data_IF_684376927189
#
_entry.id   IF_684376927189
#
_cell.length_a   1.000
_cell.length_b   1.000
_cell.length_c   1.000
_cell.angle_alpha   90.00
_cell.angle_beta   90.00
_cell.angle_gamma   90.00
#
_symmetry.space_group_name_H-M   'P 1'
#
loop_
_entity.id
_entity.type
_entity.pdbx_description
1 polymer ?
#
# COMPACT_ATOMS: atom_id res chain seq x y z
N UNK A 1 -25.20 26.01 -21.50
CA UNK A 1 -24.71 24.38 -21.88
C UNK A 1 -23.29 23.85 -21.80
N UNK A 2 -22.56 23.95 -20.56
CA UNK A 2 -21.29 23.53 -20.14
C UNK A 2 -21.52 22.11 -20.39
N UNK A 3 -20.99 21.25 -21.39
CA UNK A 3 -20.74 19.95 -21.50
C UNK A 3 -20.02 19.05 -20.56
N UNK A 4 -20.69 18.79 -19.33
CA UNK A 4 -20.02 17.53 -18.45
C UNK A 4 -19.02 16.74 -19.00
N UNK A 5 -18.04 16.94 -18.96
CA UNK A 5 -16.93 15.57 -18.95
C UNK A 5 -17.32 14.38 -18.30
N UNK A 6 -17.39 12.97 -18.82
CA UNK A 6 -17.78 12.53 -17.95
C UNK A 6 -16.99 11.88 -16.48
N UNK A 7 -17.65 12.32 -15.47
CA UNK A 7 -16.64 12.84 -14.17
C UNK A 7 -16.50 11.07 -13.67
N UNK A 8 -15.54 10.73 -13.58
CA UNK A 8 -15.24 9.79 -12.67
C UNK A 8 -14.66 9.89 -11.26
N UNK A 9 -16.48 10.08 -10.48
CA UNK A 9 -16.43 10.84 -9.30
C UNK A 9 -15.77 9.17 -8.16
N UNK A 10 -14.53 9.14 -7.70
CA UNK A 10 -14.06 8.74 -6.67
C UNK A 10 -13.72 9.52 -5.50
N UNK A 11 -13.75 9.04 -4.39
CA UNK A 11 -13.76 9.93 -3.33
C UNK A 11 -12.84 8.90 -2.03
N UNK A 12 -12.31 9.54 -0.96
CA UNK A 12 -11.73 9.30 -0.31
C UNK A 12 -12.01 10.16 0.99
N UNK A 13 -12.22 9.95 2.24
CA UNK A 13 -12.42 10.53 3.69
C UNK A 13 -12.01 9.71 4.50
N UNK A 14 -11.62 10.43 6.13
CA UNK A 14 -11.49 10.09 7.63
C UNK A 14 -12.53 10.66 7.99
N UNK A 15 -13.17 9.79 8.77
CA UNK A 15 -14.00 10.01 10.11
C UNK A 15 -13.55 9.44 11.67
N UNK A 16 -13.16 10.55 12.32
CA UNK A 16 -13.03 10.37 13.76
C UNK A 16 -13.64 10.92 14.73
N UNK A 17 -13.90 10.50 15.93
CA UNK A 17 -14.64 11.22 17.11
C UNK A 17 -14.25 10.05 18.30
N UNK A 18 -13.38 10.87 19.26
CA UNK A 18 -12.85 9.86 20.53
C UNK A 18 -11.78 9.11 19.96
N UNK A 19 -11.97 7.82 20.48
CA UNK A 19 -11.43 6.66 19.94
C UNK A 19 -11.86 5.92 18.24
N UNK A 20 -12.98 6.22 17.94
CA UNK A 20 -13.08 5.69 16.73
C UNK A 20 -12.44 6.33 15.43
N UNK A 21 -12.11 5.61 14.40
CA UNK A 21 -11.36 6.07 12.99
C UNK A 21 -11.94 5.35 12.18
N UNK A 22 -12.14 5.83 11.14
CA UNK A 22 -12.61 4.80 9.52
C UNK A 22 -12.09 5.48 8.56
N UNK A 23 -11.50 5.20 7.81
CA UNK A 23 -11.13 5.82 6.39
C UNK A 23 -12.42 5.13 4.99
N UNK A 24 -12.65 5.92 4.66
CA UNK A 24 -13.46 5.46 3.39
C UNK A 24 -13.29 5.68 1.87
N UNK A 25 -13.64 5.28 0.93
CA UNK A 25 -13.17 5.40 -0.16
C UNK A 25 -14.29 4.57 -1.09
N UNK A 26 -14.87 5.26 -1.86
CA UNK A 26 -15.63 4.94 -3.05
C UNK A 26 -14.73 5.06 -4.83
N UNK A 27 -14.77 4.06 -5.29
CA UNK A 27 -14.29 3.91 -6.52
C UNK A 27 -15.35 4.00 -7.89
N UNK A 28 -15.26 4.71 -8.75
CA UNK A 28 -16.27 5.40 -9.72
C UNK A 28 -15.82 5.63 -11.52
N UNK A 29 -15.83 4.78 -11.53
CA UNK A 29 -15.51 4.63 -13.50
C UNK A 29 -16.33 4.62 -14.40
N UNK A 30 -16.91 5.74 -14.08
CA UNK A 30 -18.28 5.58 -15.31
C UNK A 30 -19.40 4.53 -15.77
N UNK A 31 -19.15 4.10 -14.53
CA UNK A 31 -20.26 2.31 -14.89
C UNK A 31 -19.81 0.73 -15.84
N UNK A 32 -18.85 0.89 -16.24
CA UNK A 32 -18.18 0.37 -16.46
C UNK A 32 -17.65 -1.02 -16.33
N UNK A 33 -18.15 -0.84 -14.89
CA UNK A 33 -18.26 -2.23 -14.45
C UNK A 33 -16.91 -3.18 -14.25
N UNK A 34 -15.91 -2.39 -13.31
CA UNK A 34 -14.10 -2.31 -12.91
C UNK A 34 -14.69 -3.74 -12.23
N UNK A 35 -13.82 -4.77 -12.39
CA UNK A 35 -13.90 -5.92 -11.65
C UNK A 35 -12.57 -5.85 -10.22
N UNK A 36 -12.56 -6.30 -9.32
CA UNK A 36 -11.89 -6.19 -8.26
C UNK A 36 -11.49 -7.25 -7.28
N UNK A 37 -9.79 -7.75 -7.38
CA UNK A 37 -9.17 -8.58 -6.53
C UNK A 37 -8.82 -7.86 -5.03
N UNK A 38 -8.96 -9.16 -4.18
CA UNK A 38 -8.66 -8.48 -2.97
C UNK A 38 -7.23 -9.08 -2.33
N UNK A 39 -6.71 -9.10 -2.04
CA UNK A 39 -4.70 -9.55 -1.86
C UNK A 39 -4.49 -9.89 0.06
N UNK A 40 -4.25 -10.84 0.43
CA UNK A 40 -3.15 -10.54 1.91
C UNK A 40 -2.07 -10.85 1.46
N UNK A 41 -1.81 -9.85 1.42
CA UNK A 41 0.12 -9.62 1.76
C UNK A 41 0.54 -9.69 2.66
N UNK A 42 2.20 -10.51 2.71
CA UNK A 42 2.55 -10.81 3.95
C UNK A 42 3.53 -10.32 4.07
N UNK A 43 4.02 -10.51 5.47
CA UNK A 43 5.52 -9.53 5.61
C UNK A 43 6.72 -10.79 5.78
N UNK A 44 7.86 -10.01 4.98
CA UNK A 44 8.72 -10.96 5.09
C UNK A 44 9.05 -11.62 3.34
N UNK A 45 8.50 -10.79 2.56
CA UNK A 45 8.00 -11.07 1.23
C UNK A 45 9.53 -10.37 0.63
N UNK A 46 10.29 -10.63 0.20
CA UNK A 46 11.26 -9.81 -1.18
C UNK A 46 10.30 -9.78 -2.01
N UNK A 47 10.51 -8.13 -2.61
CA UNK A 47 9.77 -7.96 -3.85
C UNK A 47 11.00 -6.99 -4.47
N UNK A 48 10.60 -7.04 -6.24
CA UNK A 48 11.44 -5.64 -6.97
C UNK A 48 10.53 -4.72 -7.51
N UNK A 49 10.87 -3.71 -7.19
CA UNK A 49 10.24 -2.56 -8.49
C UNK A 49 10.13 -3.03 -9.03
N UNK A 50 8.69 -2.27 -9.63
CA UNK A 50 8.66 -2.25 -11.84
C UNK A 50 8.22 -1.06 -11.43
N UNK A 51 8.58 -0.48 -12.59
CA UNK A 51 8.19 0.94 -13.63
C UNK A 51 7.27 0.82 -14.30
N UNK A 52 6.45 1.31 -15.09
CA UNK A 52 4.76 1.78 -15.95
C UNK A 52 5.73 0.78 -17.27
N UNK A 53 6.78 1.81 -17.87
CA UNK A 53 7.67 1.34 -18.95
C UNK A 53 8.32 0.11 -18.89
N UNK A 54 8.56 -0.39 -18.08
CA UNK A 54 9.03 -1.47 -17.69
C UNK A 54 8.33 -2.76 -18.25
N UNK A 55 7.15 -2.46 -17.66
CA UNK A 55 5.93 -3.58 -17.91
C UNK A 55 5.12 -3.50 -18.85
N UNK A 56 5.63 -2.30 -19.89
CA UNK A 56 4.93 -1.79 -21.23
C UNK A 56 5.68 -1.80 -22.33
N UNK A 57 7.03 -1.41 -22.56
CA UNK A 57 7.49 -1.53 -23.71
C UNK A 57 8.55 -2.86 -24.13
N UNK A 58 8.80 -2.80 -25.18
CA UNK A 58 9.81 -4.16 -25.74
C UNK A 58 11.05 -4.33 -24.96
N UNK A 59 11.53 -3.55 -24.78
CA UNK A 59 13.24 -3.31 -24.50
C UNK A 59 13.55 -2.99 -22.75
N UNK A 60 11.65 -3.35 -22.24
CA UNK A 60 11.73 -3.23 -20.57
C UNK A 60 12.81 -1.71 -20.16
N UNK A 61 12.29 -1.21 -20.98
CA UNK A 61 13.32 0.07 -20.38
C UNK A 61 12.49 0.75 -19.51
N UNK A 62 13.78 1.54 -18.52
CA UNK A 62 13.63 1.98 -17.36
C UNK A 62 13.17 1.49 -16.28
N UNK A 63 13.48 -0.01 -16.19
CA UNK A 63 13.10 -0.84 -15.00
C UNK A 63 14.04 -0.23 -13.90
N UNK A 64 13.03 -0.72 -12.54
CA UNK A 64 13.12 -0.63 -11.63
C UNK A 64 14.15 -1.19 -10.98
N UNK A 65 15.37 -0.36 -10.14
CA UNK A 65 16.37 -1.04 -9.57
C UNK A 65 16.24 -1.21 -8.46
N UNK A 66 15.33 -0.83 -7.62
CA UNK A 66 15.02 -0.87 -6.17
C UNK A 66 14.22 -2.15 -5.70
N UNK A 67 14.56 -2.52 -4.45
CA UNK A 67 13.91 -3.75 -4.15
C UNK A 67 13.98 -3.61 -2.42
N UNK A 68 12.78 -4.59 -1.83
CA UNK A 68 12.81 -4.21 -0.39
C UNK A 68 11.93 -5.94 -0.23
N UNK A 69 12.08 -5.81 1.23
CA UNK A 69 11.81 -7.09 2.28
C UNK A 69 10.51 -5.72 2.99
N UNK A 70 9.14 -6.82 2.67
CA UNK A 70 8.12 -5.84 3.48
C UNK A 70 7.88 -5.94 4.67
N UNK A 71 7.77 -5.29 5.39
CA UNK A 71 7.55 -5.23 6.95
C UNK A 71 6.50 -5.37 7.67
N UNK A 72 5.12 -5.21 6.82
CA UNK A 72 3.86 -5.31 7.11
C UNK A 72 3.09 -6.32 6.16
N UNK A 73 2.19 -7.01 6.43
CA UNK A 73 1.09 -7.40 5.80
C UNK A 73 0.03 -6.34 5.69
N UNK A 74 -0.75 -6.52 4.72
CA UNK A 74 -1.43 -5.55 3.90
C UNK A 74 -2.78 -6.43 3.41
N UNK A 75 -4.09 -5.70 3.69
CA UNK A 75 -5.65 -6.25 2.96
C UNK A 75 -5.20 -5.00 1.38
N UNK A 76 -5.26 -5.22 0.98
CA UNK A 76 -5.35 -4.83 -0.87
C UNK A 76 -6.61 -5.00 -1.59
N UNK A 77 -7.10 -4.02 -2.56
CA UNK A 77 -8.06 -4.01 -3.41
C UNK A 77 -7.20 -3.18 -4.75
N UNK A 78 -7.30 -4.62 -5.67
CA UNK A 78 -6.20 -4.26 -6.94
C UNK A 78 -7.35 -4.63 -7.84
N UNK A 79 -6.81 -4.11 -9.31
CA UNK A 79 -7.48 -4.30 -10.63
C UNK A 79 -6.40 -4.55 -11.63
N UNK A 80 -4.90 -4.22 -11.40
CA UNK A 80 -3.89 -5.00 -12.43
C UNK A 80 -2.91 -6.13 -11.73
N UNK A 81 -3.14 -6.15 -10.38
CA UNK A 81 -2.96 -7.47 -9.96
C UNK A 81 -2.17 -7.15 -8.64
N UNK A 82 -1.06 -8.99 -8.24
CA UNK A 82 -0.40 -8.44 -7.13
C UNK A 82 0.75 -7.26 -6.86
N UNK A 83 0.53 -6.59 -5.65
CA UNK A 83 1.73 -5.66 -5.62
C UNK A 83 1.22 -4.24 -6.74
N UNK A 84 -0.14 -4.51 -7.42
CA UNK A 84 -0.35 -3.33 -7.86
C UNK A 84 -1.77 -2.95 -7.31
N UNK A 85 -2.00 -2.58 -6.28
CA UNK A 85 -3.58 -1.95 -5.70
C UNK A 85 -3.91 -0.64 -5.90
N UNK A 86 -4.96 -0.39 -6.05
CA UNK A 86 -5.61 0.91 -6.60
C UNK A 86 -5.92 1.54 -5.07
N UNK A 87 -5.45 1.22 -3.97
CA UNK A 87 -6.00 0.98 -2.56
C UNK A 87 -5.84 -0.24 -1.54
N UNK A 88 -5.43 0.35 -0.30
CA UNK A 88 -5.51 -0.67 0.85
C UNK A 88 -4.76 0.02 2.28
N UNK A 89 -5.03 -1.21 3.41
CA UNK A 89 -4.67 -0.78 4.55
C UNK A 89 -3.64 -1.58 4.91
N UNK A 90 -2.96 -1.77 5.60
CA UNK A 90 -2.03 -2.66 6.50
C UNK A 90 -1.97 -2.90 7.69
N UNK A 91 -1.39 -3.50 8.29
CA UNK A 91 -1.82 -4.34 9.35
C UNK A 91 -1.42 -3.52 10.49
N UNK A 92 -0.80 -2.54 9.99
CA UNK A 92 -0.93 -1.05 11.04
C UNK A 92 -1.35 -0.41 11.12
N UNK A 93 -2.46 -0.24 10.23
CA UNK A 93 -3.34 0.85 10.47
C UNK A 93 -3.10 1.95 9.28
N UNK A 94 -2.15 2.22 8.27
CA UNK A 94 -2.10 2.94 7.39
C UNK A 94 -2.69 2.63 6.21
N UNK A 95 -3.68 3.74 5.52
CA UNK A 95 -4.41 3.60 4.65
C UNK A 95 -4.06 4.35 3.31
N UNK A 96 -4.01 3.75 2.19
CA UNK A 96 -4.00 5.05 0.74
C UNK A 96 -4.62 4.31 -0.36
N UNK A 97 -5.44 5.54 -0.71
CA UNK A 97 -6.45 5.32 -1.70
C UNK A 97 -5.41 6.33 -3.00
N UNK A 98 -5.96 5.91 -4.42
CA UNK A 98 -5.58 6.64 -5.50
C UNK A 98 -6.95 7.46 -5.50
N UNK A 99 -7.06 8.80 -6.53
CA UNK A 99 -7.85 9.60 -7.32
C UNK A 99 -7.44 10.00 -8.59
N UNK A 100 -8.39 9.64 -9.78
CA UNK A 100 -7.39 10.23 -10.91
C UNK A 100 -7.61 12.19 -10.52
N UNK A 101 -6.66 12.09 -11.25
CA UNK A 101 -6.55 13.79 -11.83
C UNK A 101 -5.59 14.11 -12.80
N UNK A 102 -5.58 15.15 -13.18
CA UNK A 102 -5.01 16.04 -14.21
C UNK A 102 -3.20 15.87 -13.72
N UNK A 103 -2.45 15.65 -13.73
CA UNK A 103 -0.87 15.65 -12.54
C UNK A 103 0.15 15.49 -14.16
N UNK A 104 0.95 15.78 -13.18
CA UNK A 104 2.69 16.02 -14.18
C UNK A 104 3.83 15.26 -13.08
N UNK A 105 3.97 14.07 -12.77
CA UNK A 105 4.81 13.28 -11.75
C UNK A 105 6.04 14.13 -12.01
N UNK A 106 6.74 14.52 -10.82
CA UNK A 106 8.10 15.20 -11.06
C UNK A 106 9.22 13.99 -11.70
N UNK A 107 10.34 14.84 -12.73
CA UNK A 107 11.24 13.89 -12.87
C UNK A 107 12.60 14.07 -12.45
N UNK A 108 12.57 13.05 -12.26
CA UNK A 108 14.05 13.08 -11.27
C UNK A 108 15.18 11.77 -11.58
N UNK A 109 15.54 11.76 -12.48
CA UNK A 109 16.99 10.63 -13.20
C UNK A 109 17.68 9.84 -12.01
N UNK A 110 17.93 10.50 -10.89
CA UNK A 110 18.96 10.05 -9.87
C UNK A 110 18.28 9.41 -8.63
N UNK A 111 16.65 9.22 -8.76
CA UNK A 111 15.86 8.45 -8.16
C UNK A 111 15.53 7.09 -8.92
N UNK A 112 14.98 5.83 -7.43
CA UNK A 112 14.99 4.74 -8.45
C UNK A 112 13.11 4.86 -8.84
N UNK A 113 12.70 4.29 -9.64
CA UNK A 113 11.49 4.21 -10.60
C UNK A 113 10.72 3.81 -10.03
N UNK A 114 9.30 3.68 -9.75
CA UNK A 114 8.27 2.57 -9.39
C UNK A 114 7.30 3.05 -10.29
N UNK A 115 6.17 2.44 -10.74
CA UNK A 115 4.89 2.77 -11.19
C UNK A 115 4.05 3.22 -10.26
N UNK A 116 3.11 4.12 -10.11
CA UNK A 116 1.94 4.69 -8.85
C UNK A 116 1.62 3.76 -8.21
N UNK A 117 0.94 2.19 -9.12
CA UNK A 117 0.18 1.17 -7.71
C UNK A 117 1.37 0.34 -6.75
N UNK A 118 2.81 0.08 -7.87
CA UNK A 118 4.14 -0.21 -6.83
C UNK A 118 4.40 0.28 -5.73
N UNK A 119 4.23 1.78 -6.20
CA UNK A 119 4.40 2.82 -5.22
C UNK A 119 3.64 2.70 -3.74
N UNK A 120 2.19 2.84 -3.95
CA UNK A 120 1.47 2.53 -3.18
C UNK A 120 2.00 0.84 -2.12
N UNK A 121 1.92 0.19 -3.17
CA UNK A 121 2.52 -0.99 -2.32
C UNK A 121 3.72 -0.80 -1.83
N UNK A 122 4.53 -0.32 -2.06
CA UNK A 122 5.42 -0.13 -1.51
C UNK A 122 5.41 0.91 -0.05
N UNK A 123 4.46 1.69 0.19
CA UNK A 123 3.83 2.54 0.99
C UNK A 123 3.39 1.47 2.02
N UNK A 124 2.79 0.90 1.56
CA UNK A 124 1.81 -0.08 2.91
C UNK A 124 2.39 -1.42 3.22
N UNK A 125 3.66 -1.42 2.49
CA UNK A 125 4.68 -2.67 3.05
C UNK A 125 5.60 -2.00 4.11
N UNK A 126 6.15 -1.17 3.97
CA UNK A 126 7.05 -0.38 4.83
C UNK A 126 7.04 0.66 5.93
N UNK A 127 5.50 1.30 5.82
CA UNK A 127 5.36 2.47 6.55
C UNK A 127 4.56 1.99 7.41
N UNK A 128 4.79 2.79 8.72
CA UNK A 128 4.04 2.72 9.92
C UNK A 128 2.94 3.84 10.17
N UNK A 129 3.36 5.08 9.68
CA UNK A 129 2.94 6.52 10.43
C UNK A 129 3.13 7.43 8.81
N UNK A 130 2.07 8.31 8.93
CA UNK A 130 1.35 9.73 7.65
C UNK A 130 3.07 10.10 7.03
N UNK A 131 3.92 10.72 7.88
CA UNK A 131 4.82 11.16 8.01
C UNK A 131 6.35 9.96 7.14
N UNK A 132 5.92 8.95 7.47
CA UNK A 132 7.43 7.89 6.15
C UNK A 132 6.24 7.88 5.21
N UNK A 133 5.20 7.72 5.18
CA UNK A 133 4.40 7.56 4.03
C UNK A 133 4.25 8.90 2.81
N UNK A 134 4.35 9.82 3.60
CA UNK A 134 4.67 11.28 3.00
C UNK A 134 6.09 11.50 2.19
N UNK A 135 7.45 11.10 2.85
CA UNK A 135 8.46 10.67 2.85
C UNK A 135 8.83 10.50 1.42
N UNK A 136 7.77 9.18 1.36
CA UNK A 136 8.09 8.12 -0.03
C UNK A 136 7.47 9.07 -1.44
N UNK A 137 7.22 9.81 -1.05
CA UNK A 137 6.83 11.21 -2.19
C UNK A 137 7.95 11.50 -2.93
N UNK A 138 8.80 11.58 -1.96
CA UNK A 138 10.42 12.27 -2.22
C UNK A 138 11.61 10.97 -2.60
N UNK A 139 11.31 9.79 -2.45
CA UNK A 139 12.26 8.86 -2.78
C UNK A 139 12.18 8.57 -4.09
N UNK A 140 11.03 8.25 -4.75
CA UNK A 140 11.11 7.27 -5.90
C UNK A 140 10.95 8.38 -7.10
N UNK A 141 11.06 8.47 -8.71
CA UNK A 141 10.71 9.02 -9.57
C UNK A 141 9.23 7.95 -9.99
N UNK A 142 7.95 8.55 -9.77
CA UNK A 142 7.01 7.60 -10.18
C UNK A 142 6.79 7.85 -11.40
N UNK A 143 6.11 6.85 -12.07
CA UNK A 143 5.74 6.69 -13.26
C UNK A 143 4.37 6.25 -13.66
N UNK A 144 3.12 6.18 -14.69
CA UNK A 144 2.00 5.87 -14.59
C UNK A 144 0.93 6.65 -15.26
N UNK A 145 -0.12 7.43 -14.69
CA UNK A 145 -0.82 8.11 -14.98
C UNK A 145 -1.49 8.78 -14.29
N UNK A 146 -2.72 9.75 -14.22
CA UNK A 146 -3.18 11.05 -13.79
C UNK A 146 -3.78 10.39 -12.47
N UNK A 147 -3.01 10.59 -11.25
CA UNK A 147 -3.65 9.93 -10.13
C UNK A 147 -2.71 10.75 -9.05
N UNK A 148 -3.56 11.48 -8.02
CA UNK A 148 -3.49 11.69 -6.28
C UNK A 148 -3.72 11.12 -5.26
N UNK A 149 -3.47 11.31 -4.08
CA UNK A 149 -3.36 10.00 -3.05
C UNK A 149 -3.91 10.63 -1.72
N UNK A 150 -4.89 9.69 -1.48
CA UNK A 150 -5.34 10.17 0.00
C UNK A 150 -4.52 9.20 1.20
N UNK A 151 -3.86 9.70 1.70
CA UNK A 151 -3.51 8.71 3.15
C UNK A 151 -3.57 9.11 4.53
N UNK A 152 -3.72 7.69 5.03
CA UNK A 152 -3.76 8.18 6.32
C UNK A 152 -3.50 7.49 7.45
N UNK A 153 -3.19 7.63 8.45
CA UNK A 153 -2.68 6.37 9.36
C UNK A 153 -3.65 5.57 10.59
N UNK A 154 -2.82 5.15 12.00
CA UNK A 154 -3.90 4.43 12.54
C UNK A 154 -3.68 5.79 13.53
N UNK A 155 -3.68 6.86 13.92
CA UNK A 155 -3.50 7.79 14.42
C UNK A 155 -4.59 8.71 14.42
N UNK A 156 -4.92 8.97 12.83
CA UNK A 156 -5.90 9.57 12.10
C UNK A 156 -5.23 10.98 11.13
N UNK A 157 -3.60 10.69 11.51
CA UNK A 157 -3.37 11.78 10.81
C UNK A 157 -3.50 11.38 9.22
N UNK A 158 -3.59 12.80 8.29
CA UNK A 158 -4.19 12.04 7.03
C UNK A 158 -3.07 13.38 5.71
N UNK A 159 -2.87 13.14 5.34
CA UNK A 159 -2.71 14.10 3.78
C UNK A 159 -2.96 13.37 2.65
N UNK A 160 -3.22 14.51 1.69
CA UNK A 160 -3.44 14.59 0.16
C UNK A 160 -1.83 14.34 -0.48
N UNK A 161 -1.56 14.11 -1.30
CA UNK A 161 -0.25 13.69 -2.08
C UNK A 161 -0.72 14.05 -2.94
N UNK A 162 -0.49 15.52 -3.57
CA UNK A 162 -0.80 15.66 -5.62
C UNK A 162 0.56 16.15 -5.97
N UNK A 163 0.26 15.92 -7.36
CA UNK A 163 1.55 16.32 -8.27
C UNK A 163 1.02 17.08 -9.36
N UNK A 164 1.36 18.86 -8.78
CA UNK A 164 0.91 19.75 -9.76
C UNK A 164 2.20 20.26 -10.44
N UNK A 165 2.07 20.83 -11.72
CA UNK A 165 3.15 21.47 -12.48
C UNK A 165 5.04 20.58 -12.23
N UNK A 166 4.48 19.50 -12.30
CA UNK A 166 6.23 18.76 -12.00
C UNK A 166 6.46 18.78 -10.27
N UNK A 167 5.97 19.02 -9.37
CA UNK A 167 6.35 19.39 -8.18
C UNK A 167 5.23 18.52 -7.19
N UNK A 168 5.64 18.57 -6.12
CA UNK A 168 5.09 17.68 -5.22
C UNK A 168 4.60 18.69 -4.15
N UNK A 169 2.84 18.33 -3.81
CA UNK A 169 2.60 19.21 -3.21
C UNK A 169 1.44 18.65 -1.79
N UNK A 170 1.93 18.82 -0.93
CA UNK A 170 1.31 17.89 0.11
C UNK A 170 0.53 19.17 1.04
N UNK A 171 -0.86 18.32 1.46
CA UNK A 171 -2.00 19.05 2.18
C UNK A 171 -1.61 18.25 3.82
N UNK A 172 -1.36 18.58 4.53
CA UNK A 172 -1.84 17.71 5.63
C UNK A 172 -2.00 18.70 7.12
N UNK A 173 -2.35 18.06 8.07
CA UNK A 173 -2.53 19.25 9.60
C UNK A 173 -3.29 19.97 9.39
N UNK A 174 -3.40 21.25 9.58
CA UNK A 174 -3.86 23.04 9.76
C UNK A 174 -4.45 23.29 8.28
N UNK A 175 -3.42 22.61 7.16
CA UNK A 175 -3.62 22.77 5.54
C UNK A 175 -4.43 21.57 4.92
N UNK A 176 -4.44 20.78 5.77
CA UNK A 176 -6.02 19.82 5.50
C UNK A 176 -7.48 20.05 6.21
N UNK A 177 -7.88 20.85 6.59
CA UNK A 177 -8.73 21.08 7.63
C UNK A 177 -9.92 20.06 7.29
N UNK A 178 -10.27 19.59 6.31
CA UNK A 178 -11.22 18.73 6.24
C UNK A 178 -10.75 17.52 5.43
N UNK A 179 -10.77 16.20 5.86
CA UNK A 179 -9.52 15.22 5.75
C UNK A 179 -10.26 14.13 4.93
N UNK A 180 -10.89 14.64 3.18
CA UNK A 180 -11.02 14.41 2.54
C UNK A 180 -10.62 14.23 1.08
N UNK A 181 -9.93 13.81 0.17
CA UNK A 181 -9.65 14.37 -1.55
C UNK A 181 -10.91 13.31 -2.31
N UNK A 182 -10.82 13.76 -3.63
CA UNK A 182 -11.87 13.40 -4.75
C UNK A 182 -10.82 13.78 -5.99
N UNK A 183 -11.49 13.85 -6.86
CA UNK A 183 -10.99 14.06 -8.48
C UNK A 183 -10.70 15.74 -8.72
N UNK A 184 -10.51 16.35 -7.79
CA UNK A 184 -9.94 17.95 -8.00
C UNK A 184 -9.05 17.96 -6.63
N UNK A 185 -7.48 18.97 -7.18
CA UNK A 185 -6.99 19.13 -6.49
C UNK A 185 -7.42 19.71 -5.33
N UNK A 186 -6.99 19.43 -4.29
CA UNK A 186 -7.46 19.91 -2.80
C UNK A 186 -7.39 20.99 -2.57
N UNK A 187 -6.98 22.28 -2.78
CA UNK A 187 -6.68 23.46 -2.70
C UNK A 187 -8.01 23.90 -3.19
N UNK A 188 -8.60 23.57 -4.69
CA UNK A 188 -9.93 24.33 -5.25
C UNK A 188 -10.83 23.46 -4.68
N UNK A 189 -10.91 22.39 -3.78
CA UNK A 189 -12.06 21.34 -2.90
C UNK A 189 -12.52 22.68 -2.37
N UNK A 190 -11.46 23.22 -1.44
CA UNK A 190 -11.61 24.20 -0.05
C UNK A 190 -11.92 25.54 -0.49
N UNK A 191 -11.67 26.04 -1.92
CA UNK A 191 -11.89 27.04 -2.22
C UNK A 191 -13.73 27.17 -2.74
N UNK A 192 -14.13 25.94 -3.10
CA UNK A 192 -15.53 25.79 -3.32
C UNK A 192 -16.66 25.46 -2.09
N UNK A 193 -15.96 25.11 -1.18
CA UNK A 193 -16.57 24.72 0.04
C UNK A 193 -16.52 26.24 0.63
N UNK A 194 -15.60 27.11 0.76
CA UNK A 194 -16.19 28.82 0.83
C UNK A 194 -17.75 29.35 0.78
N UNK A 195 -18.61 28.65 -0.28
CA UNK A 195 -19.83 29.20 -0.79
C UNK A 195 -20.88 28.74 -0.21
N UNK A 196 -20.70 27.68 0.48
CA UNK A 196 -21.60 26.76 1.14
C UNK A 196 -22.19 27.42 2.74
N UNK A 197 -23.31 26.86 3.01
CA UNK A 197 -23.11 27.40 4.58
C UNK A 197 -22.65 26.31 5.33
N UNK A 198 -22.67 26.80 6.70
CA UNK A 198 -21.75 26.32 7.88
C UNK A 198 -19.95 27.18 7.54
N UNK A 199 -19.38 27.53 6.19
CA UNK A 199 -18.25 28.01 5.71
C UNK A 199 -18.23 28.86 5.04
N UNK A 200 -18.84 30.22 5.77
CA UNK A 200 -19.27 31.24 5.27
C UNK A 200 -20.00 31.56 4.00
N UNK A 201 -20.25 30.74 3.21
CA UNK A 201 -21.01 31.18 2.38
C UNK A 201 -23.11 30.95 2.35
N UNK A 202 -23.50 31.12 1.40
CA UNK A 202 -25.07 31.14 1.29
C UNK A 202 -25.86 30.07 0.64
N UNK A 203 -25.15 29.10 0.32
CA UNK A 203 -25.57 28.11 -0.74
C UNK A 203 -26.12 26.34 0.14
N UNK A 204 -27.21 25.84 0.30
CA UNK A 204 -27.26 25.19 1.19
C UNK A 204 -26.46 23.69 0.80
N UNK A 205 -26.74 23.22 1.96
CA UNK A 205 -25.83 21.89 1.79
C UNK A 205 -26.94 20.60 2.11
N UNK A 206 -27.51 20.18 0.45
CA UNK A 206 -28.33 19.11 0.13
C UNK A 206 -27.78 17.53 0.37
N UNK A 207 -27.46 17.05 1.04
CA UNK A 207 -26.91 15.35 0.65
C UNK A 207 -27.25 14.82 -0.47
N UNK A 208 -28.91 14.62 -0.57
CA UNK A 208 -28.96 14.19 -1.72
C UNK A 208 -29.14 14.93 -3.24
N UNK A 209 -28.28 16.35 -2.96
CA UNK A 209 -28.47 16.74 -4.33
C UNK A 209 -26.87 16.63 -5.23
N UNK A 210 -26.79 16.04 -6.41
CA UNK A 210 -25.70 15.77 -7.18
C UNK A 210 -24.67 16.86 -7.39
N UNK A 211 -25.48 17.99 -6.84
CA UNK A 211 -24.88 19.45 -8.08
C UNK A 211 -24.01 19.58 -6.39
N UNK A 212 -24.29 19.50 -5.40
CA UNK A 212 -23.51 19.51 -4.14
C UNK A 212 -21.91 18.89 -4.10
N UNK A 213 -21.02 19.55 -4.21
CA UNK A 213 -19.53 19.17 -4.25
C UNK A 213 -19.83 18.07 -2.89
N UNK A 214 -19.09 16.88 -3.75
CA UNK A 214 -18.75 15.54 -2.59
C UNK A 214 -17.38 16.09 -1.36
N UNK A 215 -16.99 16.95 -1.63
CA UNK A 215 -16.26 17.97 -0.60
C UNK A 215 -17.18 18.57 0.41
N UNK A 216 -18.01 19.55 -0.49
CA UNK A 216 -18.61 20.19 1.16
C UNK A 216 -19.84 19.25 1.50
N UNK A 217 -20.22 17.93 1.37
CA UNK A 217 -20.97 16.59 1.89
C UNK A 217 -20.76 16.30 2.73
N UNK A 218 -18.81 15.97 2.58
CA UNK A 218 -17.91 15.63 3.44
C UNK A 218 -17.90 16.13 4.67
N UNK A 219 -17.27 17.59 4.55
CA UNK A 219 -17.27 18.82 5.59
C UNK A 219 -18.43 18.91 6.41
N UNK A 220 -19.57 18.79 6.21
CA UNK A 220 -21.00 18.93 6.66
C UNK A 220 -21.48 17.36 7.44
N UNK A 221 -21.16 16.31 6.68
CA UNK A 221 -21.26 15.08 7.42
C UNK A 221 -20.55 14.87 8.56
N UNK A 222 -18.66 15.01 8.24
CA UNK A 222 -18.15 14.99 9.63
C UNK A 222 -18.25 16.27 10.47
N UNK A 223 -18.67 17.68 10.58
CA UNK A 223 -18.98 18.21 11.87
C UNK A 223 -20.49 17.80 12.10
N UNK A 224 -21.38 16.78 11.30
CA UNK A 224 -22.88 16.92 12.23
C UNK A 224 -22.85 15.24 12.67
N UNK A 225 -21.59 14.35 12.58
CA UNK A 225 -21.36 13.34 13.31
C UNK A 225 -21.60 13.40 14.82
N UNK A 226 -22.51 12.67 15.27
CA UNK A 226 -22.35 12.42 16.80
C UNK A 226 -21.89 10.68 17.23
N UNK A 227 -21.25 11.19 18.56
CA UNK A 227 -20.17 9.96 19.08
C UNK A 227 -20.84 8.76 19.34
N UNK A 228 -22.25 9.01 19.63
CA UNK A 228 -23.39 7.94 20.05
C UNK A 228 -23.74 7.04 18.82
N UNK A 229 -23.56 7.56 17.56
CA UNK A 229 -23.76 7.04 16.25
C UNK A 229 -22.64 5.79 16.33
N UNK A 230 -23.11 4.52 15.24
CA UNK A 230 -22.20 3.75 15.54
C UNK A 230 -21.31 4.46 14.09
N UNK A 231 -19.93 4.04 13.97
CA UNK A 231 -19.09 4.85 13.40
C UNK A 231 -18.96 4.14 11.66
N UNK A 232 -19.09 2.91 11.77
CA UNK A 232 -19.11 1.95 10.88
C UNK A 232 -20.49 2.26 9.66
N UNK A 233 -21.46 2.13 10.42
CA UNK A 233 -22.57 2.67 10.02
C UNK A 233 -22.75 3.84 9.10
N UNK A 234 -22.24 4.59 10.16
CA UNK A 234 -22.11 6.37 9.69
C UNK A 234 -21.15 6.81 8.35
N UNK A 235 -20.15 5.67 8.31
CA UNK A 235 -19.31 5.94 7.10
C UNK A 235 -19.21 5.19 5.97
N UNK A 236 -20.63 4.19 6.35
CA UNK A 236 -21.49 3.61 4.88
C UNK A 236 -22.43 4.85 4.61
N UNK A 237 -22.64 5.45 5.16
CA UNK A 237 -23.81 6.29 5.41
C UNK A 237 -23.40 7.46 4.44
N UNK A 238 -22.23 8.02 4.86
CA UNK A 238 -20.83 8.99 4.12
C UNK A 238 -20.69 8.34 2.50
N UNK A 239 -20.53 7.00 2.69
CA UNK A 239 -20.49 6.87 1.21
C UNK A 239 -21.32 6.60 0.13
N UNK A 240 -22.79 6.06 0.65
CA UNK A 240 -23.72 6.42 0.24
C UNK A 240 -24.13 7.90 -0.32
N UNK A 241 -24.50 8.89 0.38
CA UNK A 241 -24.35 10.30 0.68
C UNK A 241 -23.08 11.18 -0.72
N UNK A 242 -21.69 10.66 -0.77
CA UNK A 242 -21.05 10.87 -2.23
C UNK A 242 -21.39 10.20 -3.19
N UNK A 243 -21.93 9.54 -3.45
CA UNK A 243 -22.92 8.91 -4.80
C UNK A 243 -22.93 10.43 -5.45
N UNK A 244 -22.91 10.35 -6.66
CA UNK A 244 -23.33 11.66 -7.67
C UNK A 244 -24.34 11.08 -8.43
N UNK A 245 -23.83 10.43 -9.70
CA UNK A 245 -25.39 10.41 -10.33
C UNK A 245 -25.52 8.27 -10.57
N UNK A 246 -24.12 7.84 -10.84
CA UNK A 246 -23.80 6.26 -10.73
C UNK A 246 -23.46 5.21 -9.34
N UNK A 247 -23.58 4.47 -9.04
CA UNK A 247 -23.27 3.96 -7.69
C UNK A 247 -21.75 3.41 -7.79
N UNK A 248 -21.37 3.50 -6.93
CA UNK A 248 -19.83 3.43 -6.97
C UNK A 248 -19.41 1.92 -7.16
N UNK A 249 -18.74 1.82 -8.03
CA UNK A 249 -18.29 0.13 -8.62
C UNK A 249 -17.92 -0.86 -7.23
N UNK A 250 -16.81 0.22 -6.70
CA UNK A 250 -17.06 -0.52 -5.12
C UNK A 250 -16.84 0.89 -4.00
N UNK A 251 -17.62 0.40 -2.59
CA UNK A 251 -17.48 1.24 -1.62
C UNK A 251 -16.89 0.53 -0.57
N UNK A 252 -15.77 0.78 0.34
CA UNK A 252 -14.82 0.68 0.88
C UNK A 252 -14.48 1.28 2.53
N UNK A 253 -14.91 0.45 3.55
CA UNK A 253 -14.68 1.25 4.51
C UNK A 253 -13.65 0.62 5.89
N UNK A 254 -12.35 1.35 5.83
CA UNK A 254 -11.87 0.55 6.86
C UNK A 254 -11.79 0.92 8.52
N UNK A 255 -11.84 0.62 9.35
CA UNK A 255 -12.12 0.35 10.65
C UNK A 255 -11.09 0.29 11.46
N UNK A 256 -10.03 1.55 11.23
CA UNK A 256 -8.46 0.91 11.75
C UNK A 256 -8.02 1.07 13.41
N UNK A 257 -9.21 0.94 13.76
CA UNK A 257 -9.23 0.54 15.48
C UNK A 257 -9.40 -0.70 15.37
N UNK A 258 -10.90 -1.03 14.85
CA UNK A 258 -10.88 -2.64 15.34
C UNK A 258 -9.61 -3.76 13.91
N UNK A 259 -9.35 -2.95 12.84
CA UNK A 259 -8.60 -3.57 11.80
C UNK A 259 -9.40 -4.42 10.79
N UNK A 260 -10.73 -4.02 10.53
CA UNK A 260 -11.40 -4.52 9.71
C UNK A 260 -12.08 -3.60 8.61
N UNK A 261 -12.25 -4.45 7.55
CA UNK A 261 -12.95 -3.91 6.40
C UNK A 261 -14.34 -4.30 5.53
N UNK A 262 -14.65 -3.05 5.89
CA UNK A 262 -15.98 -3.52 5.44
C UNK A 262 -16.93 -2.84 3.86
N UNK A 263 -16.51 -3.70 2.49
CA UNK A 263 -17.31 -3.60 1.31
C UNK A 263 -18.16 -4.51 0.90
N UNK A 264 -18.43 -3.65 -0.58
CA UNK A 264 -19.65 -3.42 -1.18
C UNK A 264 -19.00 -3.28 -2.62
N UNK A 265 -19.68 -3.90 -3.68
CA UNK A 265 -19.72 -3.84 -4.64
C UNK A 265 -20.83 -3.33 -5.48
N UNK A 266 -20.74 -2.82 -6.71
CA UNK A 266 -22.17 -2.53 -7.25
C UNK A 266 -22.72 -3.59 -7.76
N UNK A 267 -22.50 -4.66 -8.40
CA UNK A 267 -23.27 -5.92 -8.47
C UNK A 267 -23.53 -6.61 -7.19
N UNK A 268 -22.98 -6.59 -6.35
CA UNK A 268 -23.46 -7.54 -5.28
C UNK A 268 -23.22 -6.55 -4.14
N UNK A 269 -24.39 -5.73 -3.63
CA UNK A 269 -24.57 -4.92 -2.36
C UNK A 269 -24.23 -5.30 -1.80
N UNK A 270 -24.35 -6.29 -0.88
CA UNK A 270 -24.19 -6.78 0.59
C UNK A 270 -22.61 -6.78 1.02
N UNK A 271 -23.06 -5.91 2.51
CA UNK A 271 -21.80 -5.50 3.25
C UNK A 271 -20.93 -6.76 3.03
N UNK A 272 -20.00 -7.11 3.03
CA UNK A 272 -18.86 -7.74 3.34
C UNK A 272 -17.87 -7.49 4.32
N UNK A 273 -17.40 -8.30 5.26
CA UNK A 273 -16.50 -8.45 6.24
C UNK A 273 -15.10 -8.67 6.14
N UNK A 274 -14.04 -8.35 5.91
CA UNK A 274 -13.07 -8.66 6.50
C UNK A 274 -11.97 -8.46 7.91
N UNK A 275 -11.60 -9.34 8.70
CA UNK A 275 -11.10 -8.87 9.80
C UNK A 275 -8.88 -9.19 9.79
N UNK A 276 -8.69 -8.44 9.75
CA UNK A 276 -7.02 -8.34 10.40
C UNK A 276 -6.77 -9.62 10.93
N UNK A 277 -7.39 -10.06 12.10
CA UNK A 277 -6.95 -10.50 13.00
C UNK A 277 -7.00 -11.91 12.70
N UNK A 278 -7.77 -12.33 11.44
CA UNK A 278 -8.10 -13.59 11.33
C UNK A 278 -7.19 -14.53 10.01
N UNK A 279 -6.18 -13.40 9.20
CA UNK A 279 -5.23 -13.66 8.86
C UNK A 279 -3.87 -13.65 9.68
N UNK A 280 -3.40 -14.83 9.06
CA UNK A 280 -1.44 -14.93 9.12
C UNK A 280 -0.95 -14.15 8.32
N UNK A 281 -0.49 -12.65 8.78
CA UNK A 281 0.52 -11.98 7.94
C UNK A 281 2.17 -12.41 8.14
N UNK A 282 2.67 -13.71 8.68
CA UNK A 282 3.84 -13.70 8.51
C UNK A 282 4.26 -14.96 7.18
N UNK A 283 5.63 -14.44 6.86
CA UNK A 283 6.24 -15.14 5.63
C UNK A 283 5.76 -16.73 5.84
N UNK A 284 5.47 -17.62 6.47
CA UNK A 284 5.53 -18.92 6.60
C UNK A 284 3.89 -19.48 5.77
N UNK A 285 3.18 -18.53 5.71
CA UNK A 285 1.31 -18.93 4.91
C UNK A 285 1.99 -18.18 3.13
N UNK A 286 1.25 -18.68 2.62
CA UNK A 286 0.90 -17.81 1.34
C UNK A 286 0.51 -16.47 1.03
N UNK A 287 1.05 -15.69 -0.01
CA UNK A 287 0.30 -14.73 -0.33
C UNK A 287 -1.58 -14.94 -0.69
N UNK A 288 -2.81 -14.59 -0.02
CA UNK A 288 -4.00 -15.15 -0.40
C UNK A 288 -4.76 -13.78 -1.66
N UNK A 289 -5.83 -14.64 -2.14
CA UNK A 289 -6.54 -13.54 -3.02
C UNK A 289 -7.74 -14.23 -3.22
N UNK A 290 -8.75 -13.57 -3.88
CA UNK A 290 -9.94 -13.40 -3.71
C UNK A 290 -10.68 -12.32 -4.76
N UNK A 291 -12.00 -13.09 -5.70
CA UNK A 291 -12.81 -11.81 -6.07
C UNK A 291 -13.10 -11.06 -5.03
N UNK A 292 -13.16 -10.18 -5.34
CA UNK A 292 -14.12 -9.05 -4.22
C UNK A 292 -15.57 -9.04 -4.87
N UNK A 293 -16.45 -9.73 -5.49
CA UNK A 293 -17.58 -9.75 -6.29
C UNK A 293 -18.47 -10.90 -5.88
N UNK A 294 -18.42 -11.30 -4.54
CA UNK A 294 -18.85 -12.10 -3.82
C UNK A 294 -20.48 -12.06 -3.58
N UNK A 295 -21.55 -12.43 -4.02
CA UNK A 295 -22.46 -12.52 -3.53
C UNK A 295 -23.43 -12.37 -2.13
N UNK A 296 -22.92 -13.12 -1.11
CA UNK A 296 -22.59 -13.41 0.20
C UNK A 296 -22.49 -12.15 1.03
N UNK A 297 -23.45 -11.40 1.79
CA UNK A 297 -22.47 -10.44 2.73
C UNK A 297 -22.13 -11.43 4.20
N UNK A 298 -21.56 -10.81 4.66
CA UNK A 298 -20.97 -10.87 5.86
C UNK A 298 -19.45 -11.36 5.96
N UNK A 299 -18.78 -12.05 6.89
CA UNK A 299 -17.34 -12.75 7.05
C UNK A 299 -17.21 -13.49 5.46
N UNK A 300 -16.07 -12.76 4.48
CA UNK A 300 -15.60 -13.77 3.85
C UNK A 300 -14.36 -14.49 3.73
N UNK A 301 -13.88 -14.72 4.82
CA UNK A 301 -12.52 -15.52 5.17
C UNK A 301 -12.50 -17.04 4.50
N UNK A 302 -13.08 -17.50 4.17
CA UNK A 302 -13.16 -18.57 3.48
C UNK A 302 -13.32 -18.96 1.88
N UNK A 303 -13.18 -18.12 1.18
CA UNK A 303 -13.18 -17.67 0.16
C UNK A 303 -12.00 -17.27 -0.07
N UNK A 304 -11.28 -17.10 0.47
CA UNK A 304 -9.61 -16.32 -0.02
C UNK A 304 -8.93 -18.12 0.10
N UNK A 305 -8.03 -18.21 -1.21
CA UNK A 305 -7.42 -18.78 -1.73
C UNK A 305 -6.02 -18.94 -1.87
N UNK A 306 -4.81 -19.58 -1.97
CA UNK A 306 -3.41 -19.30 -2.02
C UNK A 306 -3.32 -18.50 -3.79
N UNK A 307 -2.39 -17.38 -3.61
CA UNK A 307 -2.38 -16.87 -5.11
C UNK A 307 -1.08 -17.80 -6.17
N UNK A 308 -1.67 -17.74 -6.79
CA UNK A 308 -1.10 -18.42 -8.28
C UNK A 308 -1.11 -17.04 -9.58
N UNK A 309 0.10 -16.82 -10.52
CA UNK A 309 -0.39 -16.26 -11.62
C UNK A 309 -1.23 -16.67 -12.90
N UNK A 310 -1.43 -18.36 -12.76
CA UNK A 310 -2.34 -18.60 -13.15
C UNK A 310 -3.98 -17.84 -13.01
N UNK A 311 -4.06 -17.60 -11.79
CA UNK A 311 -5.70 -16.96 -11.45
C UNK A 311 -5.52 -15.62 -11.62
N UNK A 312 -4.22 -15.10 -11.73
CA UNK A 312 -4.38 -13.58 -12.44
C UNK A 312 -4.52 -13.35 -13.22
N UNK A 313 -3.96 -14.35 -14.39
CA UNK A 313 -4.12 -14.23 -16.06
C UNK A 313 -5.39 -14.52 -16.44
N UNK A 314 -6.47 -15.93 -15.96
CA UNK A 314 -7.89 -15.76 -15.86
C UNK A 314 -8.38 -14.67 -15.68
N UNK A 315 -8.40 -14.13 -14.34
CA UNK A 315 -9.11 -12.77 -13.75
C UNK A 315 -8.92 -11.61 -15.42
N UNK A 316 -7.52 -11.78 -16.10
CA UNK A 316 -7.49 -11.07 -16.90
C UNK A 316 -8.35 -11.18 -18.17
N UNK A 317 -8.31 -12.37 -18.45
CA UNK A 317 -9.15 -13.34 -19.41
C UNK A 317 -10.44 -12.75 -19.59
N UNK A 318 -11.18 -12.93 -18.45
CA UNK A 318 -12.29 -12.71 -18.05
C UNK A 318 -13.02 -11.83 -18.16
N UNK A 319 -12.01 -10.90 -17.72
CA UNK A 319 -12.75 -9.73 -16.60
C UNK A 319 -11.76 -8.37 -17.39
N UNK A 320 -10.66 -8.21 -17.68
CA UNK A 320 -10.25 -7.11 -17.56
C UNK A 320 -9.97 -6.40 -19.28
N UNK A 321 -9.95 -8.11 -20.78
CA UNK A 321 -9.65 -8.12 -21.69
C UNK A 321 -10.75 -7.47 -22.59
N UNK A 322 -12.07 -7.96 -21.74
CA UNK A 322 -13.59 -7.63 -22.04
C UNK A 322 -14.12 -5.96 -22.00
N UNK A 323 -13.33 -5.70 -20.87
CA UNK A 323 -13.75 -4.40 -20.38
C UNK A 323 -12.93 -3.08 -20.94
N UNK A 324 -11.48 -3.36 -20.99
CA UNK A 324 -10.77 -2.42 -21.53
C UNK A 324 -10.53 -2.57 -22.96
N UNK A 325 -10.32 -1.22 -23.86
CA UNK A 325 -9.48 -1.26 -25.42
C UNK A 325 -8.65 -2.04 -25.38
N UNK A 326 -8.22 -3.15 -26.90
CA UNK A 326 -7.06 -3.40 -27.28
C UNK A 326 -5.29 -2.49 -27.03
N UNK A 327 -6.09 -1.31 -27.09
CA UNK A 327 -4.72 0.27 -27.26
C UNK A 327 -4.59 -0.04 -25.99
N UNK A 328 -4.91 -0.27 -24.87
CA UNK A 328 -5.06 -0.20 -23.21
C UNK A 328 -3.64 -1.11 -23.55
N UNK A 329 -3.44 -2.35 -23.60
CA UNK A 329 -2.61 -3.19 -23.37
C UNK A 329 -1.52 -2.94 -24.45
N UNK A 330 -1.53 -2.28 -25.73
CA UNK A 330 -0.88 -2.42 -27.07
C UNK A 330 -0.04 -0.54 -26.87
N UNK A 331 -0.42 0.45 -26.27
CA UNK A 331 -0.12 1.72 -26.72
C UNK A 331 1.15 1.84 -26.95
N UNK A 332 2.03 0.70 -25.95
CA UNK A 332 3.65 0.91 -26.10
C UNK A 332 4.52 -0.08 -26.77
N UNK A 333 3.56 -0.80 -27.40
CA UNK A 333 4.62 -1.42 -28.95
C UNK A 333 4.46 -2.98 -28.13
N UNK A 334 3.93 -3.24 -27.34
CA UNK A 334 3.93 -5.04 -27.16
C UNK A 334 2.91 -5.48 -27.37
N UNK A 335 2.59 -6.80 -27.51
CA UNK A 335 1.39 -7.14 -27.63
C UNK A 335 0.07 -7.52 -26.41
N UNK A 336 -0.84 -7.86 -26.70
CA UNK A 336 -1.95 -8.13 -25.07
C UNK A 336 -1.14 -8.92 -24.27
N UNK A 337 -0.77 -10.17 -24.83
CA UNK A 337 -0.35 -11.92 -24.35
C UNK A 337 0.79 -11.55 -23.60
N UNK A 338 1.80 -10.21 -24.08
CA UNK A 338 3.27 -9.92 -23.61
C UNK A 338 2.55 -9.00 -22.05
N UNK A 339 1.71 -8.24 -22.19
CA UNK A 339 1.57 -7.30 -21.09
C UNK A 339 1.01 -8.27 -20.21
N UNK A 340 -0.20 -9.00 -20.61
CA UNK A 340 -0.83 -9.95 -19.40
C UNK A 340 0.03 -10.76 -18.79
N UNK A 341 1.10 -11.25 -19.43
CA UNK A 341 2.31 -11.99 -19.11
C UNK A 341 2.64 -11.32 -18.25
N UNK A 342 3.69 -10.31 -18.10
CA UNK A 342 4.80 -9.51 -17.48
C UNK A 342 3.43 -8.91 -16.16
N UNK A 343 2.11 -8.70 -16.32
CA UNK A 343 1.84 -8.04 -15.14
C UNK A 343 1.43 -9.05 -14.16
N UNK A 344 1.07 -10.52 -14.51
CA UNK A 344 0.94 -11.31 -14.25
C UNK A 344 1.88 -12.35 -13.22
N UNK A 345 3.39 -12.30 -13.88
CA UNK A 345 4.84 -12.62 -13.11
C UNK A 345 5.61 -11.72 -13.11
N UNK A 346 5.23 -10.86 -12.88
CA UNK A 346 6.21 -9.59 -12.61
C UNK A 346 7.43 -9.55 -11.55
N UNK A 347 6.36 -10.67 -10.28
CA UNK A 347 6.91 -10.90 -9.09
C UNK A 347 8.23 -12.08 -8.98
N UNK A 348 7.61 -13.10 -10.16
CA UNK A 348 8.56 -14.34 -10.27
C UNK A 348 10.16 -13.99 -9.80
N UNK A 349 10.68 -13.10 -10.84
CA UNK A 349 11.85 -13.01 -10.83
C UNK A 349 12.15 -12.75 -9.27
N UNK A 350 11.29 -12.26 -7.99
CA UNK A 350 11.92 -12.12 -6.85
C UNK A 350 12.41 -13.16 -6.25
N UNK A 351 12.10 -14.15 -6.72
CA UNK A 351 12.37 -15.94 -6.06
C UNK A 351 13.04 -16.53 -6.18
N UNK A 352 14.06 -16.25 -7.26
CA UNK A 352 15.16 -16.38 -8.21
C UNK A 352 16.50 -16.09 -7.24
N UNK A 353 17.43 -16.93 -6.95
CA UNK A 353 18.76 -17.14 -6.20
C UNK A 353 19.70 -15.48 -6.65
N UNK A 354 19.90 -15.50 -7.69
CA UNK A 354 20.59 -14.58 -8.29
C UNK A 354 20.35 -13.11 -8.50
N UNK A 355 18.70 -12.89 -7.84
CA UNK A 355 18.37 -11.80 -7.10
C UNK A 355 18.19 -11.39 -5.54
N UNK A 356 18.51 -12.47 -4.92
CA UNK A 356 18.79 -12.86 -3.45
C UNK A 356 20.37 -12.20 -2.90
N UNK A 357 20.69 -10.93 -3.46
CA UNK A 357 21.98 -11.44 -2.94
C UNK A 357 22.43 -11.26 -1.48
N UNK A 358 21.30 -10.60 -0.58
CA UNK A 358 20.97 -10.92 1.05
C UNK A 358 21.55 -12.51 1.66
N UNK A 359 20.81 -13.75 0.33
CA UNK A 359 20.92 -15.15 0.92
C UNK A 359 22.10 -15.81 1.35
N UNK A 360 21.95 -16.47 2.37
CA UNK A 360 23.53 -17.20 2.90
C UNK A 360 23.56 -17.18 4.25
N UNK A 361 25.05 -17.72 4.88
CA UNK A 361 25.01 -17.18 6.03
C UNK A 361 26.41 -16.47 6.05
N UNK A 362 26.59 -15.79 6.99
CA UNK A 362 27.50 -14.53 7.32
C UNK A 362 28.21 -14.34 8.59
N UNK A 363 28.89 -14.49 8.80
CA UNK A 363 29.72 -14.39 10.12
C UNK A 363 31.27 -13.95 10.00
N UNK A 364 31.03 -12.96 11.26
CA UNK A 364 32.51 -12.16 11.25
C UNK A 364 33.80 -13.48 11.55
N UNK A 365 35.05 -13.11 11.58
CA UNK A 365 36.13 -13.46 11.79
C UNK A 365 36.39 -13.17 13.08
N UNK A 366 35.98 -14.07 14.30
CA UNK A 366 36.93 -13.83 15.81
C UNK A 366 37.86 -14.18 15.95
N UNK A 367 38.77 -12.95 15.75
CA UNK A 367 39.96 -12.92 16.74
C UNK A 367 39.99 -12.82 18.32
N UNK A 368 40.54 -13.91 18.33
CA UNK A 368 40.43 -14.89 20.08
C UNK A 368 41.43 -13.78 21.08
N UNK A 369 41.85 -12.35 20.75
CA UNK A 369 42.59 -12.10 21.33
C UNK A 369 42.10 -10.67 22.27
N UNK A 370 40.89 -10.28 21.69
CA UNK A 370 39.88 -9.48 22.44
C UNK A 370 38.52 -9.78 22.46
N UNK A 371 37.64 -9.34 23.76
CA UNK A 371 36.12 -10.10 24.07
C UNK A 371 35.19 -9.90 22.56
N UNK A 372 35.74 -10.20 21.49
CA UNK A 372 35.08 -10.41 20.34
C UNK A 372 33.61 -10.95 20.05
N UNK A 373 32.66 -10.86 20.26
CA UNK A 373 31.62 -11.41 19.89
C UNK A 373 31.43 -12.43 18.77
N UNK A 374 31.16 -13.54 18.55
CA UNK A 374 31.06 -14.54 17.27
C UNK A 374 29.63 -14.30 17.01
N UNK A 375 29.62 -13.24 15.95
CA UNK A 375 28.17 -13.39 15.50
C UNK A 375 27.59 -14.17 13.97
N UNK A 376 26.61 -14.67 13.79
CA UNK A 376 26.19 -15.03 12.83
C UNK A 376 24.99 -15.04 12.27
N UNK A 377 24.51 -14.59 11.25
CA UNK A 377 23.20 -14.03 10.67
C UNK A 377 23.30 -14.84 9.19
N UNK A 378 21.70 -15.70 9.46
CA UNK A 378 21.57 -16.88 8.76
C UNK A 378 20.22 -16.45 7.65
N UNK A 379 20.21 -15.50 6.16
CA UNK A 379 19.52 -14.98 5.42
C UNK A 379 19.24 -16.52 4.56
N UNK A 380 17.81 -17.04 4.96
CA UNK A 380 16.80 -17.98 4.20
C UNK A 380 16.26 -17.67 3.14
N UNK A 381 15.80 -18.20 2.29
CA UNK A 381 14.43 -18.10 1.42
C UNK A 381 13.83 -19.03 1.01
N UNK A 382 12.31 -19.22 1.20
CA UNK A 382 11.39 -20.14 0.51
C UNK A 382 11.08 -19.66 -0.60
N UNK A 383 11.22 -19.49 -2.11
CA UNK A 383 10.45 -18.40 -3.52
C UNK A 383 11.19 -17.10 -2.74
N UNK A 384 10.29 -15.99 -2.66
CA UNK A 384 9.98 -14.75 -2.34
C UNK A 384 10.24 -14.59 -0.62
N UNK A 385 9.37 -15.35 -0.08
CA UNK A 385 9.76 -15.61 1.34
C UNK A 385 11.09 -15.68 1.88
N UNK A 386 11.92 -14.43 2.72
CA UNK A 386 12.71 -14.52 3.68
C UNK A 386 12.54 -14.64 5.15
N UNK A 387 13.44 -15.65 5.47
CA UNK A 387 13.63 -15.65 7.17
C UNK A 387 14.96 -15.91 7.30
N UNK A 388 14.97 -14.67 8.56
CA UNK A 388 16.75 -14.12 9.26
C UNK A 388 16.61 -14.89 10.11
N UNK A 389 17.50 -15.42 10.77
CA UNK A 389 18.11 -15.92 12.02
C UNK A 389 19.51 -15.98 12.36
N UNK A 390 19.49 -15.34 13.63
CA UNK A 390 20.89 -14.87 14.15
C UNK A 390 21.14 -15.77 15.39
N UNK A 391 22.57 -15.74 15.28
CA UNK A 391 23.41 -16.31 16.98
C UNK A 391 24.42 -15.42 17.26
N UNK A 392 24.60 -15.09 18.41
CA UNK A 392 25.53 -14.88 18.99
C UNK A 392 26.13 -15.25 20.48
N UNK A 393 27.06 -15.64 19.62
CA UNK A 393 27.63 -16.77 21.12
C UNK A 393 29.04 -17.36 20.41
N UNK A 394 30.63 -17.99 21.20
CA UNK A 394 31.14 -18.73 21.14
C UNK A 394 31.10 -19.93 21.37
N UNK A 395 30.97 -20.52 20.13
CA UNK A 395 30.22 -22.65 20.25
C UNK A 395 29.26 -22.91 20.56
N UNK A 396 28.43 -21.85 20.40
CA UNK A 396 27.07 -22.46 20.72
C UNK A 396 25.73 -21.89 19.32
N UNK A 397 25.30 -23.49 19.03
CA UNK A 397 24.51 -23.10 17.48
C UNK A 397 22.92 -22.44 17.40
N UNK A 398 22.40 -21.96 18.86
CA UNK A 398 21.20 -21.70 19.10
C UNK A 398 20.65 -20.32 18.12
N UNK A 399 20.20 -20.43 17.91
CA UNK A 399 19.52 -19.01 17.24
C UNK A 399 18.24 -18.41 17.69
N UNK A 400 18.33 -17.10 17.40
CA UNK A 400 17.46 -16.20 18.03
C UNK A 400 15.97 -16.05 17.05
N UNK A 401 14.95 -15.85 17.81
CA UNK A 401 13.41 -15.50 17.23
C UNK A 401 13.99 -14.07 16.99
N UNK A 402 13.23 -13.85 15.59
CA UNK A 402 13.63 -12.54 14.97
C UNK A 402 12.15 -12.02 14.88
N UNK A 403 11.98 -10.31 14.72
CA UNK A 403 11.23 -9.79 14.47
C UNK A 403 11.17 -8.71 13.61
N UNK A 404 10.62 -7.78 12.98
CA UNK A 404 10.55 -6.58 12.42
C UNK A 404 11.45 -6.23 11.32
N UNK A 405 11.79 -7.60 10.48
CA UNK A 405 12.49 -7.92 9.08
C UNK A 405 12.08 -7.05 8.22
N UNK A 406 13.05 -6.31 7.92
CA UNK A 406 12.75 -5.12 7.03
C UNK A 406 14.44 -4.61 5.65
N UNK A 407 14.20 -5.01 4.90
CA UNK A 407 14.89 -4.42 3.44
C UNK A 407 14.96 -3.53 2.80
N UNK A 408 15.69 -2.50 2.40
CA UNK A 408 15.31 -1.43 2.05
C UNK A 408 16.59 -1.58 1.07
N UNK A 409 16.68 -1.71 -0.46
CA UNK A 409 18.00 -2.35 -1.35
C UNK A 409 18.95 -3.23 -0.71
N UNK A 410 19.59 -2.82 0.01
CA UNK A 410 21.08 -3.13 0.76
C UNK A 410 21.04 -3.21 2.36
N UNK A 411 20.07 -2.29 2.54
CA UNK A 411 19.82 -1.83 4.19
C UNK A 411 18.89 -2.55 4.71
N UNK A 412 19.62 -3.74 5.26
CA UNK A 412 18.59 -4.50 6.37
C UNK A 412 18.41 -4.09 7.66
N UNK A 413 17.41 -4.68 8.07
CA UNK A 413 17.14 -4.48 9.60
C UNK A 413 16.11 -5.71 10.29
N UNK A 414 16.23 -6.10 11.39
CA UNK A 414 15.37 -6.77 12.38
C UNK A 414 16.14 -6.88 13.36
N UNK A 415 14.92 -7.55 14.43
CA UNK A 415 15.02 -7.43 15.99
C UNK A 415 14.97 -8.38 16.86
N UNK A 416 15.68 -8.73 18.15
CA UNK A 416 15.83 -10.43 18.56
C UNK A 416 16.08 -9.65 19.35
N UNK A 417 15.46 -11.09 20.60
CA UNK A 417 15.22 -10.28 22.20
C UNK A 417 17.13 -11.30 22.73
N UNK A 418 17.30 -10.89 23.06
CA UNK A 418 18.60 -11.59 24.19
C UNK A 418 18.24 -12.91 25.22
N UNK A 419 19.01 -13.68 25.86
CA UNK A 419 18.99 -14.60 26.97
C UNK A 419 18.50 -13.91 27.80
N UNK A 420 19.17 -12.85 28.21
CA UNK A 420 19.18 -11.34 29.42
C UNK A 420 18.10 -10.96 28.99
N UNK A 421 16.83 -11.12 27.76
CA UNK A 421 15.78 -10.25 27.73
C UNK A 421 16.19 -8.94 27.47
N UNK A 422 17.14 -8.81 26.74
CA UNK A 422 16.91 -7.42 25.68
C UNK A 422 16.96 -7.47 24.57
N UNK A 423 16.22 -6.06 24.08
CA UNK A 423 15.57 -6.07 22.60
C UNK A 423 16.60 -5.63 22.15
N UNK A 424 17.47 -5.98 20.75
CA UNK A 424 18.27 -5.61 20.13
C UNK A 424 17.74 -5.32 18.83
N UNK A 425 17.96 -4.48 18.27
CA UNK A 425 18.06 -4.15 16.87
C UNK A 425 19.24 -3.90 15.58
N UNK A 426 19.53 -4.50 15.01
CA UNK A 426 20.33 -5.24 13.91
C UNK A 426 20.25 -4.61 12.80
N UNK A 427 20.72 -3.56 12.52
CA UNK A 427 21.14 -2.63 11.26
C UNK A 427 21.99 -3.24 10.58
N UNK A 428 22.01 -3.33 9.09
CA UNK A 428 23.20 -4.41 8.37
C UNK A 428 23.49 -3.32 6.90
N UNK A 429 24.41 -3.14 6.52
CA UNK A 429 24.61 -2.89 5.22
C UNK A 429 25.21 -4.06 4.30
N UNK A 430 24.29 -4.63 3.20
CA UNK A 430 24.90 -5.64 2.83
C UNK A 430 25.88 -5.28 1.47
N UNK A 431 27.17 -4.97 1.11
CA UNK A 431 28.14 -4.77 -0.39
C UNK A 431 28.87 -6.46 -0.25
N UNK A 432 28.01 -6.75 -1.41
CA UNK A 432 28.55 -8.10 -2.08
C UNK A 432 28.83 -9.47 -1.16
N UNK A 433 30.09 -9.57 -0.54
CA UNK A 433 30.42 -10.88 0.38
C UNK A 433 30.80 -10.14 1.88
N UNK A 434 30.80 -9.04 2.04
CA UNK A 434 30.83 -8.06 3.09
C UNK A 434 29.07 -7.61 3.70
N UNK A 435 28.81 -7.69 5.07
CA UNK A 435 27.74 -7.22 5.69
C UNK A 435 28.19 -6.28 6.84
N UNK A 436 28.06 -5.28 6.36
CA UNK A 436 28.34 -4.21 8.14
C UNK A 436 27.36 -4.41 9.15
N UNK A 437 27.35 -4.39 10.21
CA UNK A 437 26.66 -4.41 10.99
C UNK A 437 26.63 -3.93 12.57
N UNK A 438 25.66 -3.00 13.16
CA UNK A 438 25.34 -2.47 14.10
C UNK A 438 24.48 -3.35 14.89
N UNK A 439 24.53 -3.47 16.50
CA UNK A 439 24.08 -3.91 17.44
C UNK A 439 23.55 -2.82 18.07
N UNK A 440 21.95 -2.35 18.28
CA UNK A 440 22.07 -1.51 19.31
C UNK A 440 20.79 -2.04 20.05
N UNK A 441 20.79 -2.10 21.45
CA UNK A 441 19.82 -1.72 22.29
C UNK A 441 18.87 -0.88 22.34
N UNK A 442 18.07 -0.99 23.32
CA UNK A 442 16.81 0.25 23.78
C UNK A 442 17.90 1.85 23.86
N UNK A 443 18.89 1.46 24.97
CA UNK A 443 19.84 2.60 25.67
C UNK A 443 21.33 2.31 25.31
N UNK A 444 21.75 0.87 24.68
CA UNK A 444 22.87 0.46 24.43
C UNK A 444 23.90 0.63 23.31
N UNK A 445 24.79 0.60 22.86
CA UNK A 445 25.23 0.31 21.26
C UNK A 445 26.34 -0.47 22.15
N UNK A 446 26.04 -2.04 21.44
CA UNK A 446 26.82 -3.32 21.13
C UNK A 446 27.76 -3.33 20.89
N UNK A 447 27.85 -2.43 19.61
CA UNK A 447 29.31 -2.56 18.79
C UNK A 447 28.74 -2.61 17.18
N UNK A 448 29.88 -2.23 16.18
CA UNK A 448 29.80 -2.48 14.88
C UNK A 448 30.74 -4.04 14.90
N UNK A 449 29.84 -4.45 13.59
CA UNK A 449 30.92 -5.93 13.27
C UNK A 449 30.71 -6.08 11.51
N UNK A 450 32.03 -6.65 11.07
CA UNK A 450 32.05 -7.14 9.57
C UNK A 450 31.84 -8.36 9.40
N UNK A 451 30.99 -9.09 8.84
CA UNK A 451 30.44 -10.75 8.48
C UNK A 451 30.28 -10.47 7.30
N UNK A 452 31.28 -11.63 6.79
CA UNK A 452 31.88 -12.34 5.62
C UNK A 452 30.91 -13.57 5.30
N UNK A 453 30.03 -13.40 3.87
CA UNK A 453 29.45 -14.68 3.35
C UNK A 453 30.09 -15.46 3.20
N UNK A 454 30.06 -16.60 4.13
CA UNK A 454 30.75 -18.08 3.63
C UNK A 454 30.47 -18.85 2.20
#
# INVERSE_FOLDING_TARGET
>A
MLISISAYPCSSFKLQKGDKLVYGHNLNEGDIGVPGLIFINKRGIFKQGRSWSELTTPDYSNASDHSWISRYGSVTFNNFGRDFPDGGMNEVGLFVWEMNETIEYPKNEGLPKLNQMNWMQYMLDNCLTLEEAVQCAYEFEIDGWGWHFFVGDAQGNTAAIAFIEGEIVIHKGDDMPIPGLFNTPYERELELLQYYKGNGGSYEVELDNPEVPRFVKTAAMIENYQEDEDIVDYGLYMLDKLMVNDVPEWSILCDARKMQVHFKTRVNPEIKVISFSDFDFSNESPVLIVNMDIEEGGDVIKQFTPYTNQKMRSFYEEFMVPLLPEEFFTRNGITMDEYINRVCTHSDAAALKENQVFYGTWKNISLKENDDIEAMIVLKTKGEAVFVSISIDEGNSDFYHTEHLLMIRNKLSFTFISKDYTMIEVKALIEEKKMQVDFNGIEDYYGSYVLHKE
#
